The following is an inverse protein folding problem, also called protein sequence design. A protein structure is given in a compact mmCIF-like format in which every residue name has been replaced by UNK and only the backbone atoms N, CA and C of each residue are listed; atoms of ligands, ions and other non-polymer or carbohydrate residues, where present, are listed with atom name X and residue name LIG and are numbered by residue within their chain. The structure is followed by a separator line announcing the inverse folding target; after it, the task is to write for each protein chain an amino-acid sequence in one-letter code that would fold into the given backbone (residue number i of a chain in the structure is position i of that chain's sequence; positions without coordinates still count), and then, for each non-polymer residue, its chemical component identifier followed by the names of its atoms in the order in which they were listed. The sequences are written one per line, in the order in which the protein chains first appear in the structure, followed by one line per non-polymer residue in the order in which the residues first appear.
data_IF_610768627977
#
_entry.id   IF_610768627977
#
_cell.length_a   1.000
_cell.length_b   1.000
_cell.length_c   1.000
_cell.angle_alpha   90.00
_cell.angle_beta   90.00
_cell.angle_gamma   90.00
#
_symmetry.space_group_name_H-M   'P 1'
#
loop_
_entity.id
_entity.type
_entity.pdbx_description
1 polymer ?
#
# COMPACT_ATOMS: atom_id res chain seq x y z
N UNK A 1 40.45 -17.20 6.41
CA UNK A 1 39.12 -16.68 5.59
C UNK A 1 37.79 -17.14 5.47
N UNK A 2 37.57 -18.11 5.94
CA UNK A 2 36.22 -19.17 6.29
C UNK A 2 35.33 -18.54 6.98
N UNK A 3 35.41 -17.84 8.25
CA UNK A 3 34.67 -17.65 9.67
C UNK A 3 33.59 -16.20 9.02
N UNK A 4 34.16 -15.32 7.99
CA UNK A 4 33.74 -14.52 8.08
C UNK A 4 32.02 -14.84 7.01
N UNK A 5 32.48 -15.59 5.94
CA UNK A 5 31.40 -15.95 5.27
C UNK A 5 30.56 -17.19 5.27
N UNK A 6 31.27 -17.73 5.90
CA UNK A 6 30.10 -18.42 6.90
C UNK A 6 28.97 -17.90 8.05
N UNK A 7 29.77 -16.86 8.44
CA UNK A 7 28.69 -15.88 9.52
C UNK A 7 27.58 -15.27 8.30
N UNK A 8 28.21 -14.77 7.38
CA UNK A 8 27.49 -14.26 6.18
C UNK A 8 26.34 -15.26 5.58
N UNK A 9 26.74 -16.24 5.49
CA UNK A 9 26.02 -17.46 5.44
C UNK A 9 24.52 -18.05 5.81
N UNK A 10 25.19 -17.76 7.21
CA UNK A 10 24.35 -18.78 8.27
C UNK A 10 23.21 -17.43 8.69
N UNK A 11 23.62 -16.11 8.64
CA UNK A 11 22.51 -14.76 8.53
C UNK A 11 21.66 -14.68 7.05
N UNK A 12 22.36 -15.06 6.34
CA UNK A 12 21.08 -14.79 4.85
C UNK A 12 20.20 -16.42 4.83
N UNK A 13 20.88 -17.60 5.20
CA UNK A 13 19.67 -18.47 5.64
C UNK A 13 18.58 -17.99 6.74
N UNK A 14 18.92 -17.21 8.04
CA UNK A 14 17.92 -16.99 8.92
C UNK A 14 16.81 -15.77 8.37
N UNK A 15 17.54 -14.93 7.72
CA UNK A 15 16.54 -13.61 6.81
C UNK A 15 15.80 -14.22 5.43
N UNK A 16 16.36 -15.89 5.17
CA UNK A 16 15.12 -16.29 3.93
C UNK A 16 14.44 -17.20 4.93
N UNK A 17 14.65 -17.74 6.17
CA UNK A 17 14.01 -18.43 6.91
C UNK A 17 12.60 -17.17 6.83
N UNK A 18 12.80 -16.41 7.98
CA UNK A 18 11.99 -15.37 8.10
C UNK A 18 10.76 -14.82 6.56
N UNK A 19 12.04 -14.79 5.22
CA UNK A 19 11.23 -14.15 4.65
C UNK A 19 9.96 -15.42 4.03
N UNK A 20 10.56 -16.51 4.07
CA UNK A 20 9.49 -17.09 3.60
C UNK A 20 8.51 -17.16 4.53
N UNK A 21 8.38 -17.32 6.13
CA UNK A 21 7.46 -16.74 7.05
C UNK A 21 6.31 -15.78 6.76
N UNK A 22 7.18 -14.45 6.45
CA UNK A 22 6.47 -13.40 6.11
C UNK A 22 5.62 -13.71 5.03
N UNK A 23 6.38 -14.17 3.96
CA UNK A 23 5.42 -14.22 2.34
C UNK A 23 4.15 -15.19 2.73
N UNK A 24 4.45 -16.30 3.39
CA UNK A 24 3.05 -17.37 3.63
C UNK A 24 2.22 -16.61 4.74
N UNK A 25 2.19 -15.57 5.51
CA UNK A 25 1.53 -14.88 6.15
C UNK A 25 0.73 -13.65 5.33
N UNK A 26 1.63 -13.04 4.24
CA UNK A 26 0.90 -12.21 3.02
C UNK A 26 0.09 -12.98 2.24
N UNK A 27 0.54 -14.54 2.13
CA UNK A 27 0.02 -15.19 0.98
C UNK A 27 -1.54 -15.70 1.80
N UNK A 28 -1.63 -15.79 2.84
CA UNK A 28 -2.81 -16.55 3.74
C UNK A 28 -4.01 -15.51 3.44
N UNK A 29 -3.71 -14.02 4.26
CA UNK A 29 -4.17 -13.00 3.70
C UNK A 29 -4.86 -12.79 2.52
N UNK A 30 -4.32 -12.37 1.37
CA UNK A 30 -4.87 -12.43 0.04
C UNK A 30 -5.51 -13.26 -0.27
N UNK A 31 -5.57 -14.52 -0.27
CA UNK A 31 -5.80 -15.85 -0.58
C UNK A 31 -7.07 -15.68 0.06
N UNK A 32 -7.36 -15.24 1.23
CA UNK A 32 -8.58 -14.74 2.17
C UNK A 32 -9.29 -13.66 1.62
N UNK A 33 -8.75 -12.57 1.32
CA UNK A 33 -8.84 -11.26 0.92
C UNK A 33 -9.89 -11.70 -0.71
N UNK A 34 -9.25 -12.74 -1.53
CA UNK A 34 -9.59 -13.35 -2.70
C UNK A 34 -10.99 -14.12 -2.59
N UNK A 35 -11.04 -15.20 -1.60
CA UNK A 35 -12.14 -15.70 -1.31
C UNK A 35 -13.40 -14.51 -1.03
N UNK A 36 -13.10 -13.88 -0.24
CA UNK A 36 -14.01 -13.14 0.06
C UNK A 36 -14.90 -12.22 -1.01
N UNK A 37 -13.97 -11.72 -1.45
CA UNK A 37 -14.41 -11.44 -2.76
C UNK A 37 -14.72 -12.00 -4.41
N UNK A 38 -14.98 -13.04 -4.03
CA UNK A 38 -14.99 -13.89 -4.84
C UNK A 38 -16.84 -14.36 -4.19
N UNK A 39 -17.11 -14.38 -2.88
CA UNK A 39 -18.71 -14.59 -2.11
C UNK A 39 -19.08 -13.30 -2.61
N UNK A 40 -18.44 -11.85 -2.38
CA UNK A 40 -19.18 -10.85 -2.84
C UNK A 40 -19.70 -10.90 -4.48
N UNK A 41 -18.91 -11.03 -5.07
CA UNK A 41 -18.83 -11.31 -6.69
C UNK A 41 -20.32 -12.03 -6.73
N UNK A 42 -20.60 -13.33 -6.34
CA UNK A 42 -21.91 -13.82 -5.81
C UNK A 42 -22.98 -13.50 -5.81
N UNK A 43 -23.03 -12.33 -4.96
CA UNK A 43 -24.51 -11.48 -4.39
C UNK A 43 -24.16 -10.07 -5.04
N UNK A 44 -23.54 -9.75 -5.84
CA UNK A 44 -23.70 -8.38 -6.72
C UNK A 44 -23.99 -9.15 -8.26
N UNK A 45 -24.82 -8.02 -9.15
CA UNK A 45 -24.59 -7.86 -10.64
C UNK A 45 -23.31 -8.22 -11.08
N UNK A 46 -23.80 -9.11 -11.98
CA UNK A 46 -22.23 -9.79 -12.88
C UNK A 46 -21.19 -8.90 -13.40
N UNK A 47 -21.86 -6.91 -13.67
CA UNK A 47 -21.01 -6.48 -13.90
C UNK A 47 -20.51 -4.75 -13.00
N UNK A 48 -21.37 -5.16 -11.69
CA UNK A 48 -20.88 -4.64 -10.87
C UNK A 48 -19.12 -4.64 -10.28
N UNK A 49 -18.63 -5.45 -9.98
CA UNK A 49 -17.27 -5.78 -10.30
C UNK A 49 -16.07 -6.50 -11.43
N UNK A 50 -16.48 -5.43 -12.52
CA UNK A 50 -15.85 -5.45 -13.81
C UNK A 50 -14.92 -4.17 -13.77
N UNK A 51 -14.17 -4.86 -15.19
CA UNK A 51 -13.29 -3.91 -15.62
C UNK A 51 -13.64 -2.36 -15.60
N UNK A 52 -15.16 -2.09 -16.49
CA UNK A 52 -15.51 -1.54 -17.03
C UNK A 52 -16.12 -0.41 -15.59
N UNK A 53 -16.03 -1.35 -13.97
CA UNK A 53 -16.80 -0.57 -13.30
C UNK A 53 -15.86 0.59 -12.47
N UNK A 54 -14.70 0.85 -13.12
CA UNK A 54 -14.37 1.70 -12.17
C UNK A 54 -14.35 2.60 -12.52
N UNK A 55 -14.95 3.82 -11.83
CA UNK A 55 -14.49 5.36 -11.59
C UNK A 55 -13.49 5.86 -12.02
N UNK A 56 -13.27 7.08 -12.95
CA UNK A 56 -12.46 7.70 -13.93
C UNK A 56 -11.76 8.47 -12.57
N UNK A 57 -11.98 8.62 -11.46
CA UNK A 57 -11.44 9.06 -10.19
C UNK A 57 -10.66 8.34 -9.53
N UNK A 58 -10.66 7.01 -9.53
CA UNK A 58 -10.30 5.80 -9.15
C UNK A 58 -8.56 5.96 -9.38
N UNK A 59 -8.48 6.47 -7.90
CA UNK A 59 -6.72 7.09 -7.63
C UNK A 59 -6.61 6.30 -6.16
N UNK A 60 -5.00 5.18 -6.42
CA UNK A 60 -4.50 4.47 -5.20
C UNK A 60 -4.53 4.97 -3.91
N UNK A 61 -5.61 4.36 -3.18
CA UNK A 61 -6.00 4.84 -1.72
C UNK A 61 -4.64 4.89 -0.85
N UNK A 62 -3.56 3.85 -1.07
CA UNK A 62 -2.70 3.71 -0.28
C UNK A 62 -1.28 3.64 -1.30
N UNK A 63 -0.35 4.15 -0.90
CA UNK A 63 1.31 4.43 -1.25
C UNK A 63 2.40 3.66 -0.41
N UNK A 64 3.02 3.07 -0.84
CA UNK A 64 4.15 2.67 -0.02
C UNK A 64 5.30 4.04 -0.69
N UNK A 65 5.62 4.35 0.80
CA UNK A 65 6.91 4.90 0.77
C UNK A 65 8.17 4.83 1.58
N UNK A 66 9.48 4.94 0.93
CA UNK A 66 10.38 4.83 1.73
C UNK A 66 10.63 6.32 2.61
N UNK A 67 10.77 5.72 3.94
CA UNK A 67 11.34 6.58 5.24
C UNK A 67 12.60 7.48 4.91
N UNK A 68 13.09 8.30 5.58
CA UNK A 68 14.16 8.69 5.90
C UNK A 68 14.97 7.79 6.26
N UNK A 69 14.68 7.51 6.87
CA UNK A 69 15.75 6.05 7.31
C UNK A 69 15.95 4.99 6.93
N UNK A 70 15.32 4.67 5.32
CA UNK A 70 15.15 3.76 4.45
C UNK A 70 14.11 2.48 4.90
N UNK A 71 13.38 3.10 5.38
CA UNK A 71 12.07 1.85 6.34
C UNK A 71 11.12 2.22 5.14
N UNK A 72 10.40 1.18 4.63
CA UNK A 72 9.24 0.69 3.87
C UNK A 72 8.10 0.77 4.82
N UNK A 73 6.73 2.22 4.28
CA UNK A 73 6.11 2.38 5.05
C UNK A 73 4.96 2.54 4.44
N UNK A 74 3.71 2.24 4.65
CA UNK A 74 2.42 1.98 3.93
C UNK A 74 1.63 3.68 4.73
N UNK A 75 1.59 4.46 3.74
CA UNK A 75 0.14 6.06 3.98
C UNK A 75 -0.65 6.02 3.11
N UNK A 76 -1.79 6.66 3.41
CA UNK A 76 -2.87 7.02 3.19
C UNK A 76 -2.47 8.22 1.74
N UNK A 77 -2.40 8.18 0.52
CA UNK A 77 -2.41 9.10 -0.50
C UNK A 77 -2.45 10.52 -0.42
N UNK A 78 -3.45 10.70 0.40
CA UNK A 78 -4.03 12.22 0.51
C UNK A 78 -2.68 12.71 1.45
N UNK A 79 -2.27 12.10 2.19
CA UNK A 79 -1.05 12.24 3.61
C UNK A 79 0.04 13.17 2.32
N UNK A 80 0.28 11.91 1.59
CA UNK A 80 1.40 11.96 0.84
C UNK A 80 1.33 13.37 0.06
N UNK A 81 0.18 13.49 -0.66
CA UNK A 81 -0.02 14.94 -1.68
C UNK A 81 -0.13 16.33 -0.56
N UNK A 82 0.02 16.07 0.86
CA UNK A 82 -0.24 17.16 1.56
C UNK A 82 1.53 17.64 2.03
N UNK A 83 2.61 16.79 1.99
CA UNK A 83 4.01 16.51 2.18
C UNK A 83 4.57 17.04 0.51
N UNK A 84 4.16 16.85 -0.05
CA UNK A 84 4.65 17.58 -1.75
C UNK A 84 4.36 18.89 -1.89
N UNK A 85 3.10 19.44 -0.92
CA UNK A 85 2.91 20.55 -1.51
C UNK A 85 3.17 21.59 -0.24
N UNK A 86 4.23 20.96 0.73
CA UNK A 86 4.63 22.26 1.82
C UNK A 86 6.05 22.75 1.64
N UNK A 87 6.48 22.99 0.10
CA UNK A 87 7.22 23.32 -0.11
C UNK A 87 7.51 24.29 -1.53
N UNK A 88 6.17 25.26 -1.56
CA UNK A 88 6.71 26.46 -2.38
C UNK A 88 5.25 27.51 -2.52
N UNK A 89 4.85 27.47 -1.47
CA UNK A 89 3.68 28.49 -0.89
C UNK A 89 3.52 29.46 0.02
N UNK A 90 4.84 29.73 0.50
CA UNK A 90 4.64 30.47 1.35
C UNK A 90 5.61 32.07 0.85
N UNK A 91 4.43 33.24 0.25
CA UNK A 91 4.76 34.51 0.28
C UNK A 91 3.78 34.68 -0.66
N UNK A 92 2.55 35.65 0.16
CA UNK A 92 1.75 36.37 -0.42
C UNK A 92 0.79 36.68 0.60
N UNK A 93 0.77 36.72 1.94
CA UNK A 93 -0.58 37.32 3.16
C UNK A 93 -0.20 38.83 2.41
N UNK A 94 -1.22 39.59 1.20
CA UNK A 94 -1.26 40.94 1.81
C UNK A 94 -2.90 41.33 1.21
N UNK A 95 -3.58 41.72 2.43
CA UNK A 95 -5.01 42.56 2.41
C UNK A 95 -5.09 43.34 1.27
N UNK A 96 -6.02 43.00 -0.07
CA UNK A 96 -7.21 43.90 -0.40
C UNK A 96 -8.29 43.43 -0.92
N UNK A 97 -9.23 44.05 -0.87
CA UNK A 97 -10.50 43.39 -0.66
C UNK A 97 -11.49 43.33 -1.91
N UNK A 98 -12.67 42.65 -2.13
CA UNK A 98 -13.77 42.61 -2.71
C UNK A 98 -14.29 42.08 -3.83
N UNK A 99 -15.54 41.41 -3.05
CA UNK A 99 -16.64 40.52 -3.73
C UNK A 99 -16.11 39.47 -5.11
N UNK A 100 -16.12 38.37 -4.22
CA UNK A 100 -15.91 37.21 -5.74
C UNK A 100 -16.73 36.39 -5.44
N UNK A 101 -18.09 35.94 -5.28
CA UNK A 101 -18.54 34.85 -5.57
C UNK A 101 -17.93 33.09 -4.75
N UNK A 102 -18.47 32.84 -3.53
CA UNK A 102 -17.64 31.59 -2.71
C UNK A 102 -18.41 30.98 -4.16
N UNK A 103 -17.45 29.79 -4.84
CA UNK A 103 -16.87 28.22 -5.31
C UNK A 103 -15.82 28.44 -4.56
N UNK A 104 -15.17 28.29 -3.62
CA UNK A 104 -14.48 27.13 -3.03
C UNK A 104 -15.12 26.06 -3.00
N UNK A 105 -14.56 25.23 -3.74
CA UNK A 105 -14.53 23.98 -4.35
C UNK A 105 -13.57 23.33 -3.41
N UNK A 106 -14.94 23.08 -1.96
CA UNK A 106 -13.74 22.50 -0.32
C UNK A 106 -13.73 21.14 -1.80
N UNK A 107 -12.41 20.61 -1.90
CA UNK A 107 -12.00 19.33 -1.91
C UNK A 107 -11.29 19.22 -0.64
N UNK A 108 -12.34 18.94 0.27
CA UNK A 108 -13.10 18.06 1.15
C UNK A 108 -12.32 16.84 0.35
N UNK A 109 -11.12 16.16 1.16
CA UNK A 109 -11.26 14.78 0.54
C UNK A 109 -12.47 14.00 0.66
N UNK A 110 -13.23 13.96 0.15
CA UNK A 110 -14.76 13.32 0.27
C UNK A 110 -13.97 11.91 0.77
N UNK A 111 -14.23 11.46 1.53
CA UNK A 111 -13.56 9.84 2.46
C UNK A 111 -14.74 9.18 1.83
N UNK A 112 -15.40 9.03 0.48
CA UNK A 112 -16.30 8.25 -0.31
C UNK A 112 -15.92 7.08 0.04
N UNK A 113 -16.50 6.08 0.97
CA UNK A 113 -16.46 4.51 0.66
C UNK A 113 -16.19 4.30 -0.18
N UNK A 114 -15.32 3.62 -0.71
CA UNK A 114 -15.06 3.49 -2.58
C UNK A 114 -15.97 2.38 -2.77
N UNK A 115 -16.08 1.18 -1.57
CA UNK A 115 -17.37 0.30 -2.52
C UNK A 115 -18.50 1.13 -2.39
N UNK A 116 -18.77 1.93 -2.09
CA UNK A 116 -19.90 2.65 -2.98
C UNK A 116 -20.11 3.10 -4.47
N UNK A 117 -19.04 2.86 -4.54
CA UNK A 117 -18.81 3.03 -6.83
C UNK A 117 -18.99 1.88 -7.13
N UNK A 118 -19.17 0.60 -6.52
CA UNK A 118 -20.24 -1.12 -7.06
C UNK A 118 -21.39 -1.32 -6.53
N UNK A 119 -21.57 -0.79 -5.25
CA UNK A 119 -23.04 -1.27 -5.19
C UNK A 119 -23.37 0.12 -3.74
N UNK A 120 -24.89 0.78 -4.01
CA UNK A 120 -25.50 1.26 -2.89
C UNK A 120 -25.90 0.83 -1.56
N UNK A 121 -25.79 -0.58 -1.51
CA UNK A 121 -25.28 -1.18 -0.50
C UNK A 121 -24.60 -2.46 -0.72
N UNK A 122 -23.23 -2.41 -0.12
CA UNK A 122 -22.26 -3.47 -0.57
C UNK A 122 -22.47 -4.31 -0.08
N UNK A 123 -22.09 -5.62 0.06
CA UNK A 123 -22.52 -6.89 1.12
C UNK A 123 -21.44 -6.78 1.53
N UNK A 124 -21.56 -7.81 3.40
CA UNK A 124 -20.51 -7.66 4.25
C UNK A 124 -19.07 -8.64 3.58
N UNK A 125 -19.13 -9.26 2.91
CA UNK A 125 -18.54 -9.76 2.06
C UNK A 125 -17.26 -8.93 1.27
N UNK A 126 -18.02 -8.27 0.62
CA UNK A 126 -17.20 -6.78 0.06
C UNK A 126 -16.63 -6.02 0.99
N UNK A 127 -17.28 -5.42 2.35
CA UNK A 127 -16.32 -5.07 3.24
C UNK A 127 -15.35 -6.37 3.68
N UNK A 128 -15.51 -7.59 4.05
CA UNK A 128 -14.59 -8.16 4.86
C UNK A 128 -13.47 -8.11 3.85
N UNK A 129 -13.02 -8.44 2.41
CA UNK A 129 -12.25 -8.86 0.97
C UNK A 129 -11.95 -7.27 1.20
N UNK A 130 -11.98 -6.29 1.52
CA UNK A 130 -11.29 -5.13 1.44
C UNK A 130 -10.21 -4.72 3.10
N UNK A 131 -11.39 -5.22 3.89
CA UNK A 131 -10.04 -5.33 4.81
C UNK A 131 -9.23 -6.93 5.03
N UNK A 132 -9.19 -8.22 4.47
CA UNK A 132 -8.39 -8.48 4.18
C UNK A 132 -6.97 -7.86 3.35
N UNK A 133 -7.62 -7.51 2.07
CA UNK A 133 -6.70 -6.68 1.29
C UNK A 133 -5.66 -5.49 1.86
N UNK A 134 -6.75 -5.05 2.83
CA UNK A 134 -5.75 -4.30 3.64
C UNK A 134 -4.35 -4.55 4.63
N UNK A 135 -4.80 -5.99 5.02
CA UNK A 135 -4.22 -6.19 5.89
C UNK A 135 -2.92 -7.33 5.15
N UNK A 136 -3.20 -7.85 4.24
CA UNK A 136 -2.70 -8.41 2.91
C UNK A 136 -1.61 -8.14 2.72
N UNK A 137 -1.50 -6.27 2.49
CA UNK A 137 -0.96 -5.43 1.53
C UNK A 137 -0.02 -5.01 2.35
N UNK A 138 -0.40 -4.90 3.77
CA UNK A 138 0.94 -4.88 5.07
C UNK A 138 1.74 -5.62 5.60
N UNK A 139 0.98 -7.12 5.33
CA UNK A 139 2.12 -8.64 5.94
C UNK A 139 2.89 -8.28 4.36
N UNK A 140 2.20 -8.04 2.97
CA UNK A 140 3.16 -7.93 1.85
C UNK A 140 4.55 -6.66 1.94
N UNK A 141 4.33 -5.77 2.33
CA UNK A 141 5.02 -4.69 3.15
C UNK A 141 6.12 -5.47 3.99
N UNK A 142 6.04 -5.94 4.38
CA UNK A 142 6.82 -6.94 5.62
C UNK A 142 7.40 -7.73 4.64
N UNK A 143 6.92 -8.99 3.84
CA UNK A 143 7.53 -9.57 2.99
C UNK A 143 8.90 -9.35 2.44
N UNK A 144 8.16 -7.81 1.66
CA UNK A 144 9.51 -7.47 0.68
C UNK A 144 10.21 -6.76 1.15
N UNK A 145 10.16 -5.67 2.79
CA UNK A 145 11.34 -5.78 3.34
C UNK A 145 12.57 -6.66 3.73
N UNK A 146 11.86 -8.09 4.29
CA UNK A 146 12.67 -9.69 4.32
C UNK A 146 13.37 -10.03 3.20
N UNK A 147 12.53 -9.66 2.11
CA UNK A 147 13.45 -9.96 0.61
C UNK A 147 14.74 -9.03 -0.05
N UNK A 148 14.24 -8.01 0.58
CA UNK A 148 15.74 -7.18 -0.01
C UNK A 148 16.53 -6.91 1.48
N UNK A 149 16.26 -7.47 2.57
CA UNK A 149 17.65 -8.10 3.40
C UNK A 149 18.36 -9.49 2.88
N UNK A 150 17.16 -10.23 2.51
CA UNK A 150 17.77 -11.62 1.81
C UNK A 150 18.69 -11.19 0.44
N UNK A 151 18.59 -10.24 -0.40
CA UNK A 151 19.09 -9.94 -1.89
C UNK A 151 20.43 -9.34 -1.34
N UNK A 152 20.21 -8.29 -0.36
CA UNK A 152 21.44 -7.84 0.09
C UNK A 152 22.54 -8.54 0.69
N UNK A 153 22.25 -9.97 1.66
CA UNK A 153 23.11 -11.00 2.06
C UNK A 153 23.68 -11.81 0.79
N UNK A 154 22.81 -12.04 0.17
CA UNK A 154 23.63 -12.85 -1.53
C UNK A 154 24.56 -12.16 -2.07
N UNK A 155 24.18 -10.43 -2.61
CA UNK A 155 24.77 -9.57 -2.86
C UNK A 155 26.23 -9.66 -2.23
N UNK A 156 26.18 -9.23 -1.38
CA UNK A 156 27.07 -9.44 0.25
C UNK A 156 27.96 -10.61 0.10
N UNK A 157 27.53 -12.00 0.07
CA UNK A 157 28.63 -13.00 -0.09
C UNK A 157 29.12 -12.99 -1.62
N UNK A 158 28.73 -12.48 -2.80
CA UNK A 158 28.59 -12.44 -4.37
C UNK A 158 29.78 -11.95 -4.31
N UNK A 159 29.92 -10.55 -3.57
CA UNK A 159 31.16 -9.36 -4.22
C UNK A 159 32.30 -9.86 -2.92
N UNK A 160 32.62 -10.91 -2.36
CA UNK A 160 33.82 -10.81 -1.94
C UNK A 160 34.46 -11.79 -2.82
N UNK A 161 35.76 -11.46 -3.17
CA UNK A 161 36.51 -11.62 -4.47
C UNK A 161 37.39 -13.23 -3.37
N UNK A 162 37.60 -14.05 -4.23
CA UNK A 162 38.01 -15.42 -4.25
C UNK A 162 40.05 -15.07 -4.03
#
# INVERSE_FOLDING_TARGET
MTDGTDKLLVAGLEDLEKYLDDHEVANAKLKQGFLMLTKAKLRLQEHALSEISYHEEFEAFRVVVLDSEGNWRLQDASEVKVVGKSGDDSLRNRKAGKSGQEEATDTKARNTDTLLWFSSLPPSDLRQAQKQFSSGLQALLVAAASAHKVQRAVHGVTSIPH
#
